data_IF_154400551173
#
_entry.id   IF_154400551173
#
_cell.length_a   1.000
_cell.length_b   1.000
_cell.length_c   1.000
_cell.angle_alpha   90.00
_cell.angle_beta   90.00
_cell.angle_gamma   90.00
#
_symmetry.space_group_name_H-M   'P 1'
#
loop_
_entity.id
_entity.type
_entity.pdbx_description
1 polymer ?
#
# COMPACT_ATOMS: atom_id res chain seq x y z
N UNK A 1 -20.30 -0.61 -2.91
CA UNK A 1 -21.59 0.15 -2.26
C UNK A 1 -22.88 -1.00 -2.42
N UNK A 2 -23.35 -2.13 -3.42
CA UNK A 2 -23.88 -2.83 -3.36
C UNK A 2 -24.36 -3.81 -2.46
N UNK A 3 -23.46 -3.87 -1.37
CA UNK A 3 -23.18 -5.17 -0.22
C UNK A 3 -23.87 -4.29 1.11
N UNK A 4 -23.95 -3.52 1.49
CA UNK A 4 -24.50 -2.61 2.51
C UNK A 4 -26.64 -2.90 2.31
N UNK A 5 -26.46 -3.33 3.83
CA UNK A 5 -28.19 -3.61 3.79
C UNK A 5 -29.00 -2.16 3.24
N UNK A 6 -29.92 -2.18 2.50
CA UNK A 6 -30.65 -1.30 2.73
C UNK A 6 -31.76 -0.84 3.26
N UNK A 7 -31.98 -1.78 4.34
CA UNK A 7 -32.55 -1.15 5.29
C UNK A 7 -31.83 0.17 6.20
N UNK A 8 -30.81 -0.19 5.99
CA UNK A 8 -29.85 1.03 7.08
C UNK A 8 -30.12 2.49 6.37
N UNK A 9 -29.92 2.53 4.72
CA UNK A 9 -30.59 3.92 4.21
C UNK A 9 -32.03 4.18 4.45
N UNK A 10 -33.16 3.07 4.33
CA UNK A 10 -34.58 2.83 4.66
C UNK A 10 -34.71 3.67 6.19
N UNK A 11 -33.71 3.43 7.11
CA UNK A 11 -34.23 3.83 8.28
C UNK A 11 -33.49 5.49 8.67
N UNK A 12 -32.49 5.30 7.37
CA UNK A 12 -31.90 6.94 7.48
C UNK A 12 -32.72 7.73 7.41
N UNK A 13 -33.61 7.66 6.37
CA UNK A 13 -34.42 8.40 5.26
C UNK A 13 -35.61 8.64 6.17
N UNK A 14 -36.14 7.47 7.17
CA UNK A 14 -37.15 7.99 7.97
C UNK A 14 -36.77 8.87 9.12
N UNK A 15 -35.63 8.68 9.86
CA UNK A 15 -35.04 9.77 10.60
C UNK A 15 -34.89 10.69 10.33
N UNK A 16 -35.46 11.46 9.26
CA UNK A 16 -34.80 12.68 7.96
C UNK A 16 -33.60 12.85 8.06
N UNK A 17 -32.64 12.31 7.73
CA UNK A 17 -31.02 11.94 7.73
C UNK A 17 -31.00 12.81 6.49
N UNK A 18 -30.50 13.27 5.63
CA UNK A 18 -29.73 14.01 4.03
C UNK A 18 -28.68 13.55 3.88
N UNK A 19 -28.83 12.37 2.33
CA UNK A 19 -27.87 11.89 1.66
C UNK A 19 -26.58 12.10 2.09
N UNK A 20 -25.66 13.45 2.60
CA UNK A 20 -24.59 13.39 3.37
C UNK A 20 -24.21 13.05 4.57
N UNK A 21 -25.22 13.57 5.30
CA UNK A 21 -25.49 12.69 6.84
C UNK A 21 -24.97 11.24 7.29
N UNK A 22 -26.57 10.39 5.92
CA UNK A 22 -25.92 9.28 5.80
C UNK A 22 -24.72 8.35 5.41
N UNK A 23 -24.43 9.01 4.51
CA UNK A 23 -23.04 8.67 3.58
C UNK A 23 -21.85 8.86 4.65
N UNK A 24 -21.70 9.77 5.70
CA UNK A 24 -20.65 10.10 6.49
C UNK A 24 -20.69 8.96 7.66
N UNK A 25 -22.18 8.82 8.30
CA UNK A 25 -22.30 8.74 9.52
C UNK A 25 -23.11 7.19 9.26
N UNK A 26 -23.18 6.73 7.98
CA UNK A 26 -23.55 5.00 8.06
C UNK A 26 -22.80 4.18 7.16
N UNK A 27 -22.75 4.86 6.10
CA UNK A 27 -22.01 4.57 4.48
C UNK A 27 -20.25 3.97 4.94
N UNK A 28 -19.70 5.13 5.08
CA UNK A 28 -18.29 5.08 5.33
C UNK A 28 -18.23 4.16 6.40
N UNK A 29 -18.45 4.39 7.63
CA UNK A 29 -17.92 3.25 9.06
C UNK A 29 -18.29 1.66 8.23
N UNK A 30 -19.43 1.37 7.88
CA UNK A 30 -20.08 0.46 7.65
C UNK A 30 -19.28 -0.40 6.40
N UNK A 31 -18.48 0.31 5.69
CA UNK A 31 -17.48 0.36 4.12
C UNK A 31 -15.78 -0.37 5.12
N UNK A 32 -15.66 -0.04 5.87
CA UNK A 32 -14.38 -0.15 6.98
C UNK A 32 -13.13 -1.08 5.57
N UNK A 33 -13.78 -2.09 6.14
CA UNK A 33 -12.88 -3.53 5.05
C UNK A 33 -12.65 -2.77 3.89
N UNK A 34 -13.62 -1.97 3.10
CA UNK A 34 -12.82 -1.65 1.78
C UNK A 34 -12.27 -0.89 1.93
N UNK A 35 -12.61 0.31 2.01
CA UNK A 35 -11.68 1.40 2.75
C UNK A 35 -10.17 1.34 2.44
N UNK A 36 -9.98 0.54 3.85
CA UNK A 36 -9.14 -0.02 4.13
C UNK A 36 -7.79 -0.88 3.58
N UNK A 37 -8.78 -1.75 2.38
CA UNK A 37 -8.24 -2.42 1.54
C UNK A 37 -7.37 -1.52 0.10
N UNK A 38 -8.66 -0.72 -0.20
CA UNK A 38 -8.38 0.40 -1.27
C UNK A 38 -6.57 1.39 -0.64
N UNK A 39 -7.04 1.95 0.32
CA UNK A 39 -5.69 2.24 1.26
C UNK A 39 -4.31 1.54 1.15
N UNK A 40 -4.99 0.54 1.55
CA UNK A 40 -3.46 -0.78 1.55
C UNK A 40 -2.93 -0.98 -0.18
N UNK A 41 -3.70 -1.23 -1.03
CA UNK A 41 -3.20 -0.95 -2.13
C UNK A 41 -2.50 -0.07 -2.91
N UNK A 42 -3.55 1.20 -2.85
CA UNK A 42 -3.01 2.74 -3.05
C UNK A 42 -1.62 3.39 -2.82
N UNK A 43 -1.23 3.05 -1.30
CA UNK A 43 -0.11 2.80 -0.67
C UNK A 43 1.12 1.52 -1.30
N UNK A 44 0.61 0.42 -1.75
CA UNK A 44 1.94 -0.52 -2.12
C UNK A 44 2.19 0.19 -3.48
N UNK A 45 1.05 0.12 -4.30
CA UNK A 45 1.50 0.87 -5.91
C UNK A 45 2.15 1.68 -5.68
N UNK A 46 2.22 2.85 -4.94
CA UNK A 46 2.86 4.19 -5.00
C UNK A 46 3.96 4.48 -4.94
N UNK A 47 4.08 3.32 -3.13
CA UNK A 47 5.64 2.94 -3.11
C UNK A 47 6.59 2.37 -3.68
N UNK A 48 6.23 1.48 -4.63
CA UNK A 48 6.97 0.53 -5.89
C UNK A 48 6.14 1.47 -6.89
N UNK A 49 6.02 2.70 -7.46
CA UNK A 49 6.19 3.15 -8.44
C UNK A 49 7.34 4.11 -9.24
N UNK A 50 8.05 3.09 -9.67
CA UNK A 50 9.87 3.43 -10.54
C UNK A 50 9.41 3.90 -11.62
N UNK A 51 8.36 3.34 -12.19
CA UNK A 51 8.05 3.72 -13.72
C UNK A 51 7.96 4.91 -14.23
N UNK A 52 6.46 5.55 -13.71
CA UNK A 52 5.70 7.00 -13.11
C UNK A 52 7.18 7.96 -12.69
N UNK A 53 7.84 7.74 -11.57
CA UNK A 53 8.51 8.26 -10.43
C UNK A 53 9.78 8.44 -11.92
N UNK A 54 10.41 7.69 -12.36
CA UNK A 54 11.49 7.95 -13.66
C UNK A 54 10.79 8.86 -14.86
N UNK A 55 9.97 9.09 -15.28
CA UNK A 55 9.50 9.28 -16.09
C UNK A 55 8.97 11.12 -16.28
N UNK A 56 8.33 11.44 -15.20
CA UNK A 56 7.74 12.39 -14.69
C UNK A 56 8.58 13.37 -13.62
N UNK A 57 9.31 12.78 -12.68
CA UNK A 57 10.29 13.52 -11.42
C UNK A 57 11.72 13.71 -12.09
N UNK A 58 12.32 14.74 -11.82
CA UNK A 58 13.72 15.08 -12.08
C UNK A 58 14.84 14.49 -10.61
N UNK A 59 14.00 14.36 -9.75
CA UNK A 59 14.04 14.12 -8.44
C UNK A 59 14.11 12.16 -7.94
N UNK A 60 15.04 11.80 -7.47
CA UNK A 60 15.14 10.29 -7.09
C UNK A 60 14.10 10.17 -6.08
N UNK A 61 13.29 8.87 -5.81
CA UNK A 61 12.59 8.57 -5.30
C UNK A 61 13.54 7.48 -4.13
N UNK A 62 12.68 7.15 -3.62
CA UNK A 62 13.62 5.59 -2.96
C UNK A 62 13.38 4.66 -3.80
N UNK A 63 12.41 4.18 -4.35
CA UNK A 63 12.48 3.26 -5.43
C UNK A 63 13.23 3.02 -6.66
N UNK A 64 12.99 4.80 -7.11
CA UNK A 64 13.87 5.02 -7.83
C UNK A 64 15.04 4.67 -7.79
N UNK A 65 16.00 5.21 -6.77
CA UNK A 65 17.30 5.26 -5.95
C UNK A 65 18.09 3.45 -5.98
N UNK A 66 17.39 2.68 -5.25
CA UNK A 66 17.65 1.69 -5.36
C UNK A 66 17.37 0.27 -6.63
N UNK A 67 16.12 0.90 -7.66
CA UNK A 67 16.37 0.51 -8.98
C UNK A 67 18.06 0.61 -9.64
N UNK A 68 17.95 2.13 -9.87
CA UNK A 68 19.41 2.45 -10.24
C UNK A 68 20.82 1.79 -9.49
N UNK A 69 20.53 1.65 -8.27
CA UNK A 69 22.09 1.16 -7.91
C UNK A 69 21.87 -0.34 -7.76
N UNK A 70 20.91 -0.74 -8.29
CA UNK A 70 20.43 -2.35 -8.47
C UNK A 70 21.51 -2.61 -10.20
N UNK A 71 20.78 -1.80 -11.05
CA UNK A 71 21.06 -2.17 -12.52
C UNK A 71 22.72 -1.06 -11.91
N UNK A 72 23.09 -0.56 -11.84
CA UNK A 72 24.87 -0.24 -12.03
C UNK A 72 25.61 -1.39 -10.98
N UNK A 73 25.01 -1.61 -10.22
CA UNK A 73 25.61 -3.29 -9.74
C UNK A 73 26.13 -4.53 -10.35
N UNK A 74 24.60 -4.50 -11.56
CA UNK A 74 25.05 -5.55 -12.14
C UNK A 74 25.51 -5.04 -13.77
N UNK A 75 25.88 -3.96 -13.90
CA UNK A 75 26.65 -3.41 -15.20
C UNK A 75 28.18 -3.42 -14.31
N UNK A 76 28.32 -3.16 -13.36
CA UNK A 76 30.13 -3.13 -13.02
C UNK A 76 30.66 -4.45 -12.79
N UNK A 77 29.46 -5.63 -12.18
CA UNK A 77 29.77 -7.16 -12.35
C UNK A 77 30.05 -7.88 -13.67
N UNK A 78 29.61 -7.39 -14.27
CA UNK A 78 29.53 -7.45 -15.58
C UNK A 78 30.99 -6.94 -16.43
N UNK A 79 31.54 -6.12 -15.95
CA UNK A 79 32.61 -5.20 -16.51
C UNK A 79 33.92 -5.61 -15.83
N UNK A 80 33.80 -6.24 -14.46
CA UNK A 80 35.16 -6.49 -13.57
C UNK A 80 35.20 -8.15 -13.58
N UNK A 81 36.44 -8.35 -12.93
CA UNK A 81 36.63 -9.74 -13.17
C UNK A 81 35.61 -9.96 -11.73
N UNK A 82 34.89 -10.91 -11.77
CA UNK A 82 34.01 -11.69 -10.90
C UNK A 82 33.76 -11.87 -9.46
N UNK A 83 34.61 -11.76 -8.97
CA UNK A 83 35.18 -12.34 -7.58
C UNK A 83 35.09 -11.02 -6.74
N UNK A 84 35.42 -9.66 -6.66
CA UNK A 84 35.94 -9.09 -5.64
C UNK A 84 34.50 -8.18 -5.56
N UNK A 85 34.17 -7.57 -6.55
CA UNK A 85 32.68 -6.53 -6.50
C UNK A 85 31.52 -7.19 -6.19
N UNK A 86 31.38 -8.13 -6.68
CA UNK A 86 30.24 -9.05 -6.23
C UNK A 86 30.09 -9.04 -4.37
N UNK A 87 31.05 -9.92 -3.63
CA UNK A 87 30.87 -9.33 -2.47
C UNK A 87 30.82 -8.50 -1.61
N UNK A 88 30.96 -7.10 -2.41
CA UNK A 88 30.56 -6.23 -1.39
C UNK A 88 29.47 -5.60 -1.77
N UNK A 89 29.21 -5.30 -3.26
CA UNK A 89 28.44 -5.04 -3.72
C UNK A 89 26.57 -5.03 -3.47
N UNK A 90 26.86 -6.96 -3.76
CA UNK A 90 25.43 -7.55 -3.63
C UNK A 90 24.94 -7.23 -2.06
N UNK A 91 25.16 -7.85 -0.82
CA UNK A 91 25.40 -7.27 0.08
C UNK A 91 24.41 -5.34 0.56
N UNK A 92 25.32 -4.61 -0.03
CA UNK A 92 24.89 -3.14 0.11
C UNK A 92 23.58 -3.38 -0.35
N UNK A 93 23.33 -3.87 -1.94
CA UNK A 93 21.95 -3.92 -2.48
C UNK A 93 20.80 -4.70 -2.16
N UNK A 94 21.55 -5.93 -1.21
CA UNK A 94 20.18 -6.54 0.19
C UNK A 94 19.93 -5.51 0.94
N UNK A 95 21.02 -5.03 1.66
CA UNK A 95 20.33 -3.84 2.91
C UNK A 95 19.55 -2.60 2.36
N UNK A 96 19.78 -2.46 1.42
CA UNK A 96 19.17 -1.24 0.86
C UNK A 96 17.75 -1.41 0.68
N UNK A 97 17.58 -2.80 -0.17
CA UNK A 97 16.01 -3.59 -0.18
C UNK A 97 15.50 -3.69 1.20
N UNK A 98 16.11 -4.38 2.08
CA UNK A 98 15.68 -4.47 3.45
C UNK A 98 15.17 -3.29 4.16
N UNK A 99 16.24 -2.24 3.77
CA UNK A 99 15.42 -0.73 4.67
C UNK A 99 14.37 -0.32 3.75
N UNK A 100 14.00 -0.52 2.55
CA UNK A 100 13.36 -0.15 1.36
C UNK A 100 11.82 -0.87 1.90
N UNK A 101 12.20 -2.64 2.11
CA UNK A 101 10.77 -2.90 2.55
C UNK A 101 9.84 -2.88 4.15
N UNK A 102 11.23 -2.01 5.04
CA UNK A 102 11.02 -2.59 6.40
C UNK A 102 9.37 -1.32 6.82
N UNK A 103 9.80 -0.08 6.33
CA UNK A 103 8.37 1.01 6.36
C UNK A 103 6.91 0.38 5.98
N UNK A 104 7.09 -0.66 5.01
CA UNK A 104 5.98 -1.20 4.15
C UNK A 104 5.28 -2.08 5.20
N UNK A 105 6.63 -2.60 6.15
CA UNK A 105 6.14 -3.80 7.09
C UNK A 105 5.47 -3.21 8.22
N UNK A 106 6.24 -2.16 8.44
CA UNK A 106 5.73 -1.66 9.72
C UNK A 106 4.15 -0.84 9.74
N UNK A 107 4.34 -0.06 8.71
CA UNK A 107 2.57 0.33 7.81
C UNK A 107 1.49 -1.05 7.96
N UNK A 108 2.18 -2.30 7.33
CA UNK A 108 1.18 -3.50 7.14
C UNK A 108 0.49 -3.82 8.58
N UNK A 109 1.47 -3.74 9.37
CA UNK A 109 1.50 -4.22 11.28
C UNK A 109 0.53 -3.55 11.90
N UNK A 110 0.74 -2.23 11.31
CA UNK A 110 -0.11 -1.08 12.57
C UNK A 110 -1.97 -1.00 11.22
N UNK A 111 -2.24 -1.67 10.10
CA UNK A 111 -3.19 -1.51 9.60
C UNK A 111 -3.77 -3.32 9.85
N UNK A 112 -2.91 -4.00 9.51
CA UNK A 112 -3.50 -5.31 10.03
C UNK A 112 -4.46 -5.86 10.57
N UNK A 113 -4.68 -4.73 12.19
CA UNK A 113 -5.86 -5.12 13.60
C UNK A 113 -6.73 -4.50 12.84
N UNK A 114 -7.16 -3.37 12.23
CA UNK A 114 -8.15 -3.06 12.02
C UNK A 114 -8.84 -3.58 10.75
N UNK A 115 -8.11 -4.07 9.76
CA UNK A 115 -8.42 -5.15 8.41
C UNK A 115 -9.43 -6.09 9.29
N UNK A 116 -8.81 -6.64 10.31
CA UNK A 116 -9.14 -8.24 10.90
C UNK A 116 -10.73 -7.97 11.87
N UNK A 117 -10.48 -6.78 12.09
CA UNK A 117 -11.60 -6.22 12.94
C UNK A 117 -12.86 -5.76 12.04
N UNK A 118 -12.17 -5.36 11.06
CA UNK A 118 -13.25 -5.06 10.17
C UNK A 118 -14.11 -5.91 9.07
N UNK A 119 -13.35 -7.39 8.54
CA UNK A 119 -13.37 -8.54 8.63
C UNK A 119 -14.84 -9.09 9.05
N UNK A 120 -14.08 -8.96 10.56
CA UNK A 120 -15.09 -10.11 11.45
C UNK A 120 -16.40 -9.40 11.35
N UNK A 121 -16.72 -8.06 11.37
CA UNK A 121 -17.81 -7.58 11.35
C UNK A 121 -18.51 -7.53 10.62
N UNK A 122 -17.84 -7.90 9.24
CA UNK A 122 -18.93 -7.76 7.90
C UNK A 122 -19.36 -9.17 7.85
N UNK A 123 -18.48 -9.89 8.08
CA UNK A 123 -18.93 -11.75 8.20
C UNK A 123 -20.28 -12.08 8.77
N UNK A 124 -20.51 -11.17 9.69
CA UNK A 124 -21.41 -11.54 10.73
C UNK A 124 -23.17 -11.37 9.94
N UNK A 125 -23.16 -10.70 9.24
CA UNK A 125 -24.48 -10.72 8.41
C UNK A 125 -24.57 -11.10 6.97
N UNK A 126 -24.60 -12.68 7.40
CA UNK A 126 -24.84 -13.53 6.35
C UNK A 126 -25.79 -14.57 6.71
#
# INVERSE_FOLDING_TARGET
>A
FKGLPKELEEAAAIDGAGAWKTFLRIVIPSSGAAIITVLLFSVIWHWNDVYLAQMYLDKYTFATAINNFGAQTIAATLQTDLQTSTTMLVPILLSGCLLFILPLIVFYICIQRKFMASIATSGIVG
#
